data_IF_110934205678
#
_entry.id   IF_110934205678
#
_cell.length_a   1.000
_cell.length_b   1.000
_cell.length_c   1.000
_cell.angle_alpha   90.00
_cell.angle_beta   90.00
_cell.angle_gamma   90.00
#
_symmetry.space_group_name_H-M   'P 1'
#
loop_
_entity.id
_entity.type
_entity.pdbx_description
1 polymer ?
#
# COMPACT_ATOMS: atom_id res chain seq x y z
N UNK A 1 26.38 -6.96 2.61
CA UNK A 1 25.59 -6.73 4.23
C UNK A 1 24.61 -8.10 4.47
N UNK A 2 23.83 -8.34 3.05
CA UNK A 2 23.23 -9.08 2.75
C UNK A 2 23.57 -10.69 2.50
N UNK A 3 24.71 -10.68 2.44
CA UNK A 3 25.56 -12.01 1.98
C UNK A 3 25.55 -13.15 3.40
N UNK A 4 25.63 -12.49 4.82
CA UNK A 4 25.97 -12.97 6.08
C UNK A 4 24.26 -14.27 6.24
N UNK A 5 23.28 -13.15 5.91
CA UNK A 5 21.78 -14.32 5.85
C UNK A 5 21.73 -15.15 4.69
N UNK A 6 22.53 -14.94 3.19
CA UNK A 6 22.47 -15.92 2.26
C UNK A 6 23.33 -16.58 2.57
N UNK A 7 24.37 -16.60 3.49
CA UNK A 7 25.08 -17.78 4.27
C UNK A 7 23.93 -18.38 5.14
N UNK A 8 23.48 -17.80 6.42
CA UNK A 8 22.98 -18.58 7.41
C UNK A 8 21.48 -19.45 6.68
N UNK A 9 21.24 -18.93 5.66
CA UNK A 9 19.80 -19.57 4.75
C UNK A 9 20.44 -20.27 3.79
N UNK A 10 22.22 -20.85 3.29
CA UNK A 10 22.36 -21.57 2.16
C UNK A 10 22.06 -23.08 2.18
N UNK A 11 21.04 -23.79 3.38
CA UNK A 11 20.55 -24.48 3.50
C UNK A 11 19.16 -24.56 2.75
N UNK A 12 18.35 -23.28 2.75
CA UNK A 12 17.02 -23.29 2.82
C UNK A 12 17.07 -22.29 1.74
N UNK A 13 17.49 -21.96 0.69
CA UNK A 13 17.55 -20.49 -0.08
C UNK A 13 16.18 -20.30 -0.28
N UNK A 14 15.11 -20.88 -0.17
CA UNK A 14 13.91 -20.42 -0.59
C UNK A 14 13.15 -19.69 0.63
N UNK A 15 13.78 -19.90 1.78
CA UNK A 15 13.09 -18.92 3.22
C UNK A 15 13.57 -17.77 2.96
N UNK A 16 14.37 -17.18 2.03
CA UNK A 16 14.93 -16.24 2.15
C UNK A 16 14.60 -14.89 0.90
N UNK A 17 13.78 -13.56 1.66
CA UNK A 17 13.89 -12.75 0.44
C UNK A 17 14.69 -11.29 0.84
N UNK A 18 15.40 -11.01 -0.29
CA UNK A 18 16.58 -10.37 -0.21
C UNK A 18 15.94 -8.60 -0.25
N UNK A 19 15.22 -7.27 0.20
CA UNK A 19 15.04 -6.13 -0.34
C UNK A 19 15.31 -5.08 -0.18
N UNK A 20 15.31 -4.52 -1.14
CA UNK A 20 15.69 -2.79 -0.83
C UNK A 20 14.57 -2.39 -1.28
N UNK A 21 14.34 -0.65 -0.34
CA UNK A 21 13.02 0.13 -0.45
C UNK A 21 13.31 1.15 -1.57
N UNK A 22 12.25 1.36 -2.40
CA UNK A 22 11.76 2.51 -2.49
C UNK A 22 10.84 3.51 -2.24
N UNK A 23 10.68 5.04 -2.86
CA UNK A 23 9.90 5.15 -2.77
C UNK A 23 8.44 5.12 -3.90
N UNK A 24 6.87 5.14 -4.17
CA UNK A 24 6.48 4.87 -4.71
C UNK A 24 5.75 5.48 -5.25
N UNK A 25 6.40 6.95 -5.49
CA UNK A 25 6.19 8.45 -6.34
C UNK A 25 7.36 8.78 -6.43
N UNK A 26 8.59 7.70 -6.40
CA UNK A 26 10.13 8.24 -6.71
C UNK A 26 10.46 7.05 -7.74
N UNK A 27 10.19 6.83 -9.10
CA UNK A 27 11.20 5.42 -9.57
C UNK A 27 12.56 6.15 -10.08
N UNK A 28 12.86 7.36 -10.33
CA UNK A 28 14.26 7.85 -10.08
C UNK A 28 15.10 7.40 -9.03
N UNK A 29 14.49 7.48 -7.85
CA UNK A 29 15.55 6.78 -6.58
C UNK A 29 15.63 5.94 -6.37
N UNK A 30 14.49 5.08 -6.99
CA UNK A 30 14.15 3.43 -7.30
C UNK A 30 15.73 3.36 -8.38
N UNK A 31 15.65 3.82 -9.32
CA UNK A 31 17.04 3.49 -10.41
C UNK A 31 18.14 3.87 -10.14
N UNK A 32 18.23 4.60 -8.69
CA UNK A 32 19.65 5.34 -8.88
C UNK A 32 20.14 4.09 -7.94
N UNK A 33 19.31 4.01 -6.46
CA UNK A 33 19.35 2.73 -5.59
C UNK A 33 20.18 1.26 -6.46
N UNK A 34 19.07 0.97 -7.36
CA UNK A 34 19.58 -0.58 -7.90
C UNK A 34 20.54 -0.20 -9.11
N UNK A 35 21.10 0.72 -8.99
CA UNK A 35 22.15 1.01 -10.16
C UNK A 35 23.42 1.42 -9.62
N UNK A 36 23.47 1.54 -8.02
CA UNK A 36 24.44 1.46 -7.22
C UNK A 36 25.40 0.44 -7.29
N UNK A 37 26.34 0.01 -7.71
CA UNK A 37 27.61 -0.88 -7.28
C UNK A 37 26.66 -2.51 -7.80
N UNK A 38 27.25 -3.33 -7.11
CA UNK A 38 26.19 -4.65 -7.11
C UNK A 38 24.73 -4.79 -6.24
N UNK A 39 24.26 -4.07 -5.98
CA UNK A 39 22.79 -3.47 -5.24
C UNK A 39 22.09 -4.52 -5.97
N UNK A 40 21.45 -4.43 -7.05
CA UNK A 40 20.64 -5.45 -7.90
C UNK A 40 21.13 -6.93 -7.68
N UNK A 41 22.34 -7.09 -7.35
CA UNK A 41 22.85 -8.54 -7.93
C UNK A 41 22.44 -9.16 -6.55
N UNK A 42 22.77 -8.46 -5.64
CA UNK A 42 22.45 -8.62 -4.20
C UNK A 42 21.03 -8.56 -3.08
N UNK A 43 20.10 -8.41 -4.36
CA UNK A 43 18.72 -7.76 -3.79
C UNK A 43 17.87 -9.20 -4.57
N UNK A 44 16.49 -9.47 -4.13
CA UNK A 44 15.70 -10.32 -5.21
C UNK A 44 14.08 -9.39 -5.39
N UNK A 45 14.10 -8.62 -4.30
CA UNK A 45 12.72 -7.59 -4.85
C UNK A 45 13.37 -6.15 -4.62
N UNK A 46 12.52 -5.60 -5.77
CA UNK A 46 12.44 -3.79 -4.95
C UNK A 46 11.34 -3.68 -4.42
N UNK A 47 10.91 -3.09 -2.95
CA UNK A 47 9.88 -3.05 -2.08
C UNK A 47 9.55 -1.30 -1.98
N UNK A 48 8.49 -1.16 -2.51
CA UNK A 48 7.59 0.40 -2.42
C UNK A 48 6.45 0.45 -1.30
N UNK A 49 6.09 1.86 -1.48
CA UNK A 49 5.07 1.60 -0.68
C UNK A 49 3.92 1.73 -1.25
N UNK A 50 2.67 1.64 -0.90
CA UNK A 50 1.33 1.20 -1.71
C UNK A 50 -0.05 2.21 -1.02
N UNK A 51 0.47 3.45 -0.77
CA UNK A 51 -0.58 4.37 -0.23
C UNK A 51 -1.41 5.12 -0.85
N UNK A 52 -2.27 5.35 -0.79
CA UNK A 52 -3.30 6.38 -2.02
C UNK A 52 -4.28 7.27 -1.28
N UNK A 53 -4.65 8.37 -1.00
CA UNK A 53 -5.65 9.03 -0.98
C UNK A 53 -5.02 10.37 -0.26
N UNK A 54 -3.40 10.57 -0.22
CA UNK A 54 -2.94 11.28 0.83
C UNK A 54 -2.54 13.16 -0.48
N UNK A 55 -3.70 12.85 -1.52
CA UNK A 55 -3.63 13.88 -2.21
C UNK A 55 -5.39 14.48 -2.09
N UNK A 56 -6.21 14.20 -1.31
CA UNK A 56 -7.46 14.19 -0.64
C UNK A 56 -7.88 15.48 -0.18
N UNK A 57 -7.28 15.53 0.94
CA UNK A 57 -6.93 16.98 1.94
C UNK A 57 -5.23 17.08 2.06
N UNK A 58 -4.89 18.08 1.02
CA UNK A 58 -3.56 17.96 1.24
C UNK A 58 -3.25 19.02 2.21
N UNK A 59 -1.91 18.79 3.27
CA UNK A 59 -2.20 19.82 4.23
C UNK A 59 -0.95 21.05 3.34
N UNK A 60 -1.47 22.41 3.96
CA UNK A 60 -0.34 23.74 3.78
C UNK A 60 -0.33 23.44 2.14
N UNK A 61 -1.28 23.03 0.99
CA UNK A 61 -1.08 23.79 -0.30
C UNK A 61 -2.17 24.51 -0.64
N UNK A 62 -2.58 25.00 0.29
CA UNK A 62 -4.17 25.67 -0.09
C UNK A 62 -4.96 25.41 -1.01
N UNK A 63 -4.63 24.20 -1.62
CA UNK A 63 -5.97 23.17 -2.31
C UNK A 63 -7.07 23.40 -1.34
N UNK A 64 -8.29 23.47 -2.52
CA UNK A 64 -9.41 23.20 -1.63
C UNK A 64 -9.71 21.76 -1.45
N UNK A 65 -10.27 22.11 -0.03
CA UNK A 65 -10.54 20.43 0.14
C UNK A 65 -12.33 20.10 -0.63
N UNK A 66 -12.32 18.53 -0.30
CA UNK A 66 -13.88 18.22 -1.25
C UNK A 66 -14.82 19.11 -0.02
N UNK A 67 -15.92 19.55 -1.06
CA UNK A 67 -16.93 20.00 -0.29
C UNK A 67 -17.76 19.07 0.69
N UNK A 68 -18.20 17.93 -0.36
CA UNK A 68 -19.16 17.11 -0.21
C UNK A 68 -18.14 15.71 0.50
N UNK A 69 -18.66 14.51 0.79
CA UNK A 69 -18.25 13.21 0.59
C UNK A 69 -18.06 12.46 -0.50
N UNK A 70 -19.34 13.11 -1.33
CA UNK A 70 -19.21 12.41 -2.65
C UNK A 70 -18.02 12.69 -3.24
N UNK A 71 -17.43 14.39 -3.45
CA UNK A 71 -16.73 14.75 -3.96
C UNK A 71 -15.02 14.45 -3.21
N UNK A 72 -15.10 13.93 -2.30
CA UNK A 72 -14.18 13.40 -1.44
C UNK A 72 -13.60 12.03 -1.80
N UNK A 73 -14.99 10.68 -2.30
CA UNK A 73 -14.37 9.62 -2.80
C UNK A 73 -13.97 9.97 -4.14
N UNK A 74 -15.01 10.81 -4.92
CA UNK A 74 -14.44 11.06 -6.26
C UNK A 74 -13.01 10.95 -6.52
N UNK A 75 -12.20 12.34 -5.88
CA UNK A 75 -10.92 12.28 -5.65
C UNK A 75 -10.13 11.31 -5.37
N UNK A 76 -10.47 10.16 -4.18
CA UNK A 76 -10.25 8.87 -3.84
C UNK A 76 -9.68 7.89 -5.09
N UNK A 77 -10.60 7.97 -6.07
CA UNK A 77 -11.27 7.03 -6.72
C UNK A 77 -9.56 7.39 -7.77
N UNK A 78 -9.48 8.63 -8.37
CA UNK A 78 -8.55 9.29 -9.05
C UNK A 78 -6.83 9.17 -7.89
N UNK A 79 -7.15 9.22 -6.67
CA UNK A 79 -5.85 8.94 -6.05
C UNK A 79 -5.00 7.43 -6.08
N UNK A 80 -6.15 6.22 -6.56
CA UNK A 80 -5.89 4.87 -6.29
C UNK A 80 -5.18 5.17 -8.00
N UNK A 81 -5.64 5.78 -8.86
CA UNK A 81 -5.36 5.72 -10.10
C UNK A 81 -3.72 6.16 -10.39
N UNK A 82 -3.45 7.17 -9.79
CA UNK A 82 -2.13 8.09 -9.56
C UNK A 82 -1.59 6.84 -8.86
N UNK A 83 -1.45 7.00 -8.14
CA UNK A 83 -0.85 5.21 -7.21
C UNK A 83 -0.69 4.56 -7.91
N UNK A 84 -1.10 3.79 -8.94
CA UNK A 84 -1.31 2.70 -9.68
C UNK A 84 -0.15 3.13 -11.00
N UNK A 85 -0.49 4.41 -11.38
CA UNK A 85 0.10 4.66 -12.35
C UNK A 85 1.92 4.92 -12.10
N UNK A 86 2.40 5.33 -11.09
CA UNK A 86 3.33 5.14 -10.03
C UNK A 86 4.44 3.47 -10.06
N UNK A 87 2.93 2.75 -9.34
CA UNK A 87 3.43 1.69 -9.13
C UNK A 87 3.71 0.64 -10.51
N UNK A 88 3.18 0.76 -11.83
CA UNK A 88 3.61 0.56 -12.59
C UNK A 88 4.68 0.97 -13.22
N UNK A 89 5.31 1.72 -13.00
CA UNK A 89 6.74 2.69 -13.46
C UNK A 89 7.15 2.26 -12.66
N UNK A 90 7.31 1.43 -11.22
CA UNK A 90 8.24 1.06 -10.42
C UNK A 90 8.07 -0.67 -10.84
N UNK A 91 7.14 -0.92 -11.83
CA UNK A 91 6.96 -2.44 -11.76
C UNK A 91 8.12 -2.42 -13.13
N UNK A 92 8.06 -2.03 -13.97
CA UNK A 92 8.55 -1.73 -15.03
C UNK A 92 10.29 -1.59 -14.73
N UNK A 93 10.29 -0.69 -13.56
CA UNK A 93 11.93 -0.42 -13.62
C UNK A 93 12.68 -1.84 -12.96
N UNK A 94 11.68 -2.37 -11.82
CA UNK A 94 12.07 -3.61 -11.37
C UNK A 94 12.31 -4.88 -11.99
N UNK A 95 11.56 -5.11 -13.25
CA UNK A 95 11.46 -6.02 -14.56
C UNK A 95 13.20 -5.26 -14.82
N UNK A 96 13.22 -4.66 -15.56
CA UNK A 96 14.63 -3.74 -16.09
C UNK A 96 15.93 -4.36 -15.59
N UNK A 97 15.60 -4.33 -14.17
CA UNK A 97 17.22 -5.10 -13.09
C UNK A 97 16.79 -6.61 -12.70
N UNK A 98 15.59 -7.05 -13.32
CA UNK A 98 15.36 -8.71 -12.88
C UNK A 98 15.00 -8.84 -11.71
N UNK A 99 14.17 -8.36 -10.77
CA UNK A 99 13.58 -7.87 -9.93
C UNK A 99 12.10 -8.00 -9.59
N UNK A 100 11.66 -8.79 -8.56
CA UNK A 100 10.05 -8.65 -7.95
C UNK A 100 9.91 -7.00 -7.70
N UNK A 101 8.34 -7.52 -7.88
CA UNK A 101 8.12 -5.90 -6.91
C UNK A 101 6.72 -6.33 -5.63
N UNK A 102 7.31 -5.73 -4.49
CA UNK A 102 6.57 -5.89 -3.59
C UNK A 102 6.40 -4.69 -3.13
N UNK A 103 5.31 -4.85 -2.00
CA UNK A 103 4.55 -3.44 -1.41
C UNK A 103 5.03 -3.99 0.69
N UNK A 104 5.89 -3.09 0.97
CA UNK A 104 5.99 -3.35 2.20
C UNK A 104 5.08 -2.55 3.65
N UNK A 105 4.50 -1.89 2.39
CA UNK A 105 3.50 -1.27 3.38
C UNK A 105 2.34 -0.80 2.23
N UNK A 106 0.83 -0.74 2.63
CA UNK A 106 0.11 0.45 1.61
C UNK A 106 -1.38 0.12 2.65
N UNK A 107 -2.10 0.95 1.67
CA UNK A 107 -3.82 1.03 2.51
C UNK A 107 -3.52 2.65 2.42
N UNK A 108 -4.99 3.21 3.13
CA UNK A 108 -5.34 4.53 2.90
C UNK A 108 -4.60 5.92 3.56
N UNK A 109 -3.93 7.03 2.77
CA UNK A 109 -3.18 7.69 3.81
C UNK A 109 -3.89 9.43 3.60
N UNK A 110 -5.40 9.37 4.02
CA UNK A 110 -5.94 10.66 4.46
C UNK A 110 -5.71 10.92 5.72
N UNK A 111 -5.24 12.18 5.47
CA UNK A 111 -4.79 13.41 6.78
C UNK A 111 -5.58 14.28 6.99
N UNK A 112 -6.60 14.38 8.03
CA UNK A 112 -7.34 15.45 8.44
C UNK A 112 -7.38 16.00 9.99
N UNK A 113 -6.12 16.50 10.46
CA UNK A 113 -5.55 17.06 11.68
C UNK A 113 -6.74 17.70 12.65
N UNK A 114 -7.12 18.86 11.83
CA UNK A 114 -8.45 19.69 12.30
C UNK A 114 -9.76 19.47 12.49
N UNK A 115 -9.76 18.07 11.88
CA UNK A 115 -11.31 17.91 11.89
C UNK A 115 -11.63 15.97 12.00
N UNK A 116 -11.34 15.75 12.78
CA UNK A 116 -11.17 14.02 13.01
C UNK A 116 -12.77 13.33 12.97
N UNK A 117 -13.72 14.38 13.00
CA UNK A 117 -14.83 13.91 12.51
C UNK A 117 -15.04 13.62 10.96
N UNK A 118 -14.20 14.19 10.53
CA UNK A 118 -14.80 14.11 8.78
C UNK A 118 -14.00 12.58 8.76
N UNK A 119 -12.84 12.72 9.15
CA UNK A 119 -11.94 11.40 9.27
C UNK A 119 -12.53 10.21 9.41
N UNK A 120 -13.26 10.43 10.67
CA UNK A 120 -14.01 9.35 11.25
C UNK A 120 -15.20 8.78 9.74
N UNK A 121 -16.28 10.28 9.23
CA UNK A 121 -16.96 9.70 8.11
C UNK A 121 -16.56 8.88 7.07
N UNK A 122 -15.15 9.62 6.63
CA UNK A 122 -14.97 8.75 5.49
C UNK A 122 -14.30 7.46 5.62
N UNK A 123 -13.67 7.42 6.78
CA UNK A 123 -12.68 5.65 7.12
C UNK A 123 -13.90 4.50 7.30
N UNK A 124 -15.38 5.18 7.94
CA UNK A 124 -16.47 4.11 8.43
C UNK A 124 -17.24 3.93 7.48
N UNK A 125 -17.10 5.04 6.32
CA UNK A 125 -18.53 5.14 5.21
C UNK A 125 -18.11 3.81 3.96
N UNK A 126 -18.78 2.94 3.45
CA UNK A 126 -18.87 1.55 2.70
C UNK A 126 -17.87 1.79 1.34
N UNK A 127 -17.91 2.99 0.61
CA UNK A 127 -16.97 3.24 -0.36
C UNK A 127 -15.08 3.30 0.02
N UNK A 128 -14.80 3.48 1.03
CA UNK A 128 -13.36 3.21 2.09
C UNK A 128 -13.41 1.85 1.88
N UNK A 129 -13.57 0.58 1.46
CA UNK A 129 -13.87 -0.50 1.51
C UNK A 129 -13.98 -0.78 -0.12
N UNK A 130 -14.93 -0.35 -1.20
CA UNK A 130 -14.47 -0.26 -1.95
C UNK A 130 -13.49 0.50 -2.75
N UNK A 131 -12.51 1.64 -2.17
CA UNK A 131 -11.23 2.01 -2.22
C UNK A 131 -10.36 0.77 -2.19
N UNK A 132 -10.21 0.04 -1.40
CA UNK A 132 -9.84 -1.28 -0.77
C UNK A 132 -9.88 -2.22 -1.82
N UNK A 133 -10.78 -2.77 -2.23
CA UNK A 133 -10.78 -3.77 -3.17
C UNK A 133 -10.52 -3.12 -4.25
N UNK A 134 -10.46 -2.37 -4.84
CA UNK A 134 -9.99 -1.93 -5.71
C UNK A 134 -8.38 -1.45 -6.08
N UNK A 135 -8.27 -0.70 -4.57
CA UNK A 135 -6.54 -1.27 -4.47
C UNK A 135 -5.78 -2.78 -4.76
N UNK A 136 -6.67 -3.39 -3.86
CA UNK A 136 -5.66 -4.74 -3.96
C UNK A 136 -6.15 -5.57 -5.24
N UNK A 137 -7.84 -5.48 -5.92
CA UNK A 137 -7.68 -6.29 -6.74
C UNK A 137 -6.57 -5.56 -8.43
N UNK A 138 -6.04 -4.15 -8.44
CA UNK A 138 -5.41 -3.64 -9.11
C UNK A 138 -3.91 -4.16 -9.12
N UNK A 139 -3.45 -4.47 -7.45
CA UNK A 139 -2.46 -4.91 -7.03
C UNK A 139 -2.16 -6.27 -7.61
N UNK A 140 -3.38 -6.99 -7.55
CA UNK A 140 -3.23 -8.51 -8.05
C UNK A 140 -2.89 -8.59 -9.67
N UNK A 141 -3.59 -8.07 -10.10
CA UNK A 141 -4.01 -7.64 -11.87
C UNK A 141 -2.36 -7.41 -11.71
N UNK A 142 -1.76 -6.07 -11.46
CA UNK A 142 -1.06 -5.29 -12.63
C UNK A 142 0.46 -5.95 -11.88
N UNK A 143 0.44 -6.19 -10.69
CA UNK A 143 1.72 -6.68 -10.00
C UNK A 143 2.08 -8.17 -9.42
N UNK A 144 1.06 -8.83 -9.03
CA UNK A 144 0.78 -10.14 -9.05
C UNK A 144 1.84 -10.67 -7.19
N UNK A 145 2.27 -9.97 -6.71
CA UNK A 145 3.20 -10.69 -5.82
C UNK A 145 2.53 -9.44 -4.67
N UNK A 146 3.76 -9.84 -3.47
CA UNK A 146 2.94 -9.10 -1.73
C UNK A 146 2.77 -8.37 -1.73
N UNK A 147 1.89 -7.49 -0.86
CA UNK A 147 1.30 -6.41 -0.76
C UNK A 147 1.28 -6.29 1.15
N UNK A 148 1.87 -5.85 1.60
CA UNK A 148 1.76 -5.75 2.95
C UNK A 148 0.66 -4.02 3.29
N UNK A 149 0.02 -4.64 4.30
CA UNK A 149 -0.96 -3.83 4.82
C UNK A 149 -0.29 -3.09 6.22
N UNK A 150 -0.64 -1.49 6.03
CA UNK A 150 0.39 -1.21 7.21
C UNK A 150 0.07 -1.37 8.41
N UNK A 151 -1.18 -1.48 8.76
CA UNK A 151 -1.98 -1.61 9.95
C UNK A 151 -3.23 -2.26 10.33
N UNK A 152 -3.28 -3.09 11.23
CA UNK A 152 -4.31 -4.19 11.39
C UNK A 152 -5.34 -3.22 12.31
N UNK A 153 -5.07 -3.40 13.55
CA UNK A 153 -5.80 -2.45 14.74
C UNK A 153 -5.78 -0.87 14.79
N UNK A 154 -5.74 -0.14 14.52
CA UNK A 154 -5.33 1.10 15.17
C UNK A 154 -6.38 2.26 15.08
N UNK A 155 -6.84 3.14 16.70
CA UNK A 155 -7.55 4.11 16.62
C UNK A 155 -7.47 4.94 15.18
N UNK A 156 -9.02 6.23 15.07
CA UNK A 156 -8.65 6.54 14.22
C UNK A 156 -8.64 7.86 14.77
N UNK A 157 -7.52 9.12 14.65
CA UNK A 157 -7.37 10.14 15.94
C UNK A 157 -6.07 11.12 14.60
N UNK A 158 -5.69 11.82 15.53
CA UNK A 158 -4.91 13.60 14.63
C UNK A 158 -3.81 12.84 13.92
N UNK A 159 -2.85 11.55 13.86
CA UNK A 159 -2.12 10.77 13.55
C UNK A 159 -2.43 10.30 12.45
N UNK A 160 -3.84 10.15 12.07
CA UNK A 160 -4.51 9.44 10.59
C UNK A 160 -5.52 8.38 11.24
N UNK A 161 -6.21 7.08 10.27
CA UNK A 161 -6.62 6.60 10.41
C UNK A 161 -6.66 5.12 9.59
N UNK A 162 -5.28 5.11 10.51
CA UNK A 162 -4.30 3.71 9.49
C UNK A 162 -4.86 2.37 9.61
N UNK A 163 -5.54 1.69 10.83
CA UNK A 163 -6.08 0.33 11.30
C UNK A 163 -7.26 0.33 9.54
N UNK A 164 -7.07 -0.93 9.48
CA UNK A 164 -8.43 -1.77 8.86
C UNK A 164 -9.74 -1.82 9.61
N UNK A 165 -9.27 -1.63 11.24
CA UNK A 165 -10.18 -1.70 12.62
C UNK A 165 -9.52 -0.72 13.55
N UNK A 166 -10.43 -0.54 14.31
CA UNK A 166 -10.21 0.59 14.89
C UNK A 166 -9.91 0.18 16.56
N UNK A 167 -10.35 -1.21 16.99
CA UNK A 167 -10.33 -1.81 18.10
C UNK A 167 -10.31 -3.37 18.16
N UNK A 168 -10.00 -3.85 18.70
CA UNK A 168 -10.41 -5.64 18.77
C UNK A 168 -11.79 -5.95 18.53
N UNK A 169 -11.97 -6.96 18.05
CA UNK A 169 -13.57 -7.40 17.53
C UNK A 169 -14.14 -6.26 17.30
N UNK A 170 -14.27 -5.32 16.21
CA UNK A 170 -14.82 -4.32 15.93
C UNK A 170 -16.02 -5.08 14.65
N UNK A 171 -16.88 -5.22 14.97
CA UNK A 171 -17.83 -5.27 14.07
C UNK A 171 -17.86 -5.64 12.58
N UNK A 172 -17.65 -6.35 11.79
CA UNK A 172 -17.18 -6.12 10.42
C UNK A 172 -18.15 -5.45 9.17
N UNK A 173 -19.05 -5.27 9.61
CA UNK A 173 -19.79 -3.91 8.95
C UNK A 173 -19.58 -3.11 9.25
N UNK A 174 -18.87 -2.57 10.22
CA UNK A 174 -18.54 -1.39 10.50
C UNK A 174 -17.11 -1.26 10.64
N UNK A 175 -16.26 -2.51 10.04
CA UNK A 175 -15.10 -1.82 9.68
C UNK A 175 -14.78 -2.20 8.07
N UNK A 176 -15.24 -1.62 6.76
CA UNK A 176 -15.14 -1.54 5.95
C UNK A 176 -13.87 -1.93 5.27
N UNK A 177 -13.06 -1.50 5.39
CA UNK A 177 -11.43 -1.68 4.98
C UNK A 177 -10.91 -3.41 5.16
N UNK A 178 -11.25 -3.49 6.75
CA UNK A 178 -11.24 -4.80 7.06
C UNK A 178 -12.09 -6.23 6.43
N UNK A 179 -12.95 -6.12 6.21
CA UNK A 179 -14.16 -6.28 5.47
C UNK A 179 -13.67 -6.73 3.66
N UNK A 180 -13.30 -5.07 3.18
CA UNK A 180 -12.60 -5.29 1.66
C UNK A 180 -11.62 -6.24 1.66
N UNK A 181 -10.39 -6.58 3.02
CA UNK A 181 -9.19 -7.16 2.73
C UNK A 181 -9.45 -8.86 2.95
N UNK A 182 -10.47 -9.24 3.89
CA UNK A 182 -10.93 -10.13 4.04
C UNK A 182 -11.81 -10.91 2.76
N UNK A 183 -12.26 -10.27 2.21
CA UNK A 183 -12.82 -10.55 1.01
C UNK A 183 -12.28 -10.86 -0.41
N UNK A 184 -11.14 -10.13 -0.04
CA UNK A 184 -9.73 -10.24 -1.03
C UNK A 184 -9.40 -11.47 -0.94
N UNK A 185 -9.06 -12.11 0.42
CA UNK A 185 -8.11 -12.95 0.88
C UNK A 185 -9.08 -14.05 0.31
N UNK A 186 -10.54 -13.76 0.41
CA UNK A 186 -11.54 -15.14 0.19
C UNK A 186 -11.27 -15.90 -1.12
N UNK A 187 -11.59 -14.59 -2.15
CA UNK A 187 -11.61 -14.70 -3.30
C UNK A 187 -10.27 -15.02 -4.00
N UNK A 188 -8.87 -14.75 -3.09
CA UNK A 188 -8.08 -14.94 -3.78
C UNK A 188 -7.05 -16.24 -3.23
N UNK A 189 -7.46 -17.18 -2.52
CA UNK A 189 -7.31 -18.27 -1.82
C UNK A 189 -6.78 -18.98 -2.79
N UNK A 190 -5.44 -19.43 -3.27
CA UNK A 190 -4.87 -20.71 -4.18
C UNK A 190 -5.60 -21.99 -3.44
N UNK A 191 -6.42 -22.82 -4.05
CA UNK A 191 -6.64 -23.74 -3.94
C UNK A 191 -5.41 -24.47 -3.25
N UNK A 192 -6.25 -25.17 -2.48
CA UNK A 192 -5.35 -26.16 -1.75
C UNK A 192 -4.98 -27.82 -2.63
N UNK A 193 -3.60 -27.53 -2.99
CA UNK A 193 -2.90 -28.08 -3.91
C UNK A 193 -2.32 -29.39 -2.39
#
# INVERSE_FOLDING_TARGET
MLDIWTKVYADRPNRLVRIVSGKAFNPASSETILSYGDVAKSVDALAVTCYFGNTVYPRGTGAARPATLDDAFAQLDVAVDKTFNSIRQQKALAQRFGKRLIAYEGGQHILIRDDIATLATLNRDPRMGKAYTRMLETWAHDIGDTIMLFHQVGPIGKFGAWGLEEYDDQPLIEAPKKKAVLDFIAAHRPSKQ
#
